data_IF_391513152328
#
_entry.id   IF_391513152328
#
_cell.length_a   1.000
_cell.length_b   1.000
_cell.length_c   1.000
_cell.angle_alpha   90.00
_cell.angle_beta   90.00
_cell.angle_gamma   90.00
#
_symmetry.space_group_name_H-M   'P 1'
#
loop_
_entity.id
_entity.type
_entity.pdbx_description
1 polymer ?
#
# COMPACT_ATOMS: atom_id res chain seq x y z
N UNK A 1 1.85 8.21 17.93
CA UNK A 1 1.45 7.56 17.04
C UNK A 1 3.30 6.26 17.21
N UNK A 2 3.15 5.24 16.89
CA UNK A 2 4.66 4.56 17.11
C UNK A 2 5.51 4.85 15.82
N UNK A 3 7.07 4.86 15.78
CA UNK A 3 7.09 4.95 14.62
C UNK A 3 6.66 3.62 13.42
N UNK A 4 6.52 4.10 12.34
CA UNK A 4 6.24 3.25 11.05
C UNK A 4 7.81 2.23 11.00
N UNK A 5 7.26 0.93 10.61
CA UNK A 5 8.39 0.21 10.69
C UNK A 5 8.87 -0.11 8.87
N UNK A 6 7.55 0.52 8.47
CA UNK A 6 7.70 0.12 7.25
C UNK A 6 7.07 1.33 5.94
N UNK A 7 7.63 1.58 5.20
CA UNK A 7 7.52 2.92 4.17
C UNK A 7 7.34 1.86 2.96
N UNK A 8 6.21 1.86 2.70
CA UNK A 8 5.86 0.93 1.30
C UNK A 8 5.58 2.02 0.33
N UNK A 9 6.19 1.83 -0.73
CA UNK A 9 5.83 2.25 -2.42
C UNK A 9 4.39 1.52 -2.61
N UNK A 10 3.80 2.28 -3.87
CA UNK A 10 2.85 2.05 -4.56
C UNK A 10 2.81 1.67 -5.73
N UNK A 11 3.81 2.53 -6.80
CA UNK A 11 3.45 1.89 -8.21
C UNK A 11 4.77 1.08 -8.00
N UNK A 12 5.07 0.16 -9.03
CA UNK A 12 6.08 -0.73 -9.35
C UNK A 12 6.45 -2.16 -7.86
N UNK A 13 5.52 -1.27 -6.57
CA UNK A 13 5.59 -2.26 -5.32
C UNK A 13 4.14 -2.96 -5.20
N UNK A 14 3.27 -2.24 -5.36
CA UNK A 14 2.23 -2.73 -4.70
C UNK A 14 0.87 -3.33 -6.27
N UNK A 15 1.34 -2.00 -6.91
CA UNK A 15 0.37 -2.05 -8.54
C UNK A 15 1.45 -1.94 -9.52
N UNK A 16 1.19 -2.46 -10.95
CA UNK A 16 1.97 -2.55 -12.20
C UNK A 16 0.76 -1.40 -13.06
N UNK A 17 1.07 -0.22 -12.95
CA UNK A 17 -0.19 0.42 -14.00
C UNK A 17 -1.47 0.99 -13.05
N UNK A 18 -2.28 -0.35 -13.72
CA UNK A 18 -3.38 0.12 -12.48
C UNK A 18 -3.87 -1.64 -12.17
N UNK A 19 -3.14 -2.40 -12.33
CA UNK A 19 -2.64 -4.03 -11.91
C UNK A 19 -2.41 -4.31 -10.40
N UNK A 20 -3.11 -4.99 -9.62
CA UNK A 20 -2.61 -5.07 -8.67
C UNK A 20 -1.28 -5.91 -8.94
N UNK A 21 -0.11 -5.96 -7.92
CA UNK A 21 1.11 -7.10 -8.13
C UNK A 21 0.65 -8.25 -7.40
N UNK A 22 1.55 -9.59 -7.60
CA UNK A 22 1.17 -10.90 -6.84
C UNK A 22 1.45 -10.63 -5.44
N UNK A 23 0.73 -10.94 -4.16
CA UNK A 23 1.07 -11.39 -3.40
C UNK A 23 1.16 -9.55 -2.48
N UNK A 24 0.95 -8.62 -2.96
CA UNK A 24 0.94 -7.06 -2.64
C UNK A 24 -0.09 -7.37 -1.59
N UNK A 25 -1.44 -7.90 -1.81
CA UNK A 25 -2.09 -7.70 -1.00
C UNK A 25 -1.93 -8.94 0.44
N UNK A 26 -1.66 -9.94 0.41
CA UNK A 26 -1.28 -10.43 1.24
C UNK A 26 -0.33 -9.92 2.44
N UNK A 27 0.56 -8.95 1.52
CA UNK A 27 1.42 -8.36 2.61
C UNK A 27 1.05 -6.97 3.65
N UNK A 28 0.03 -6.31 2.74
CA UNK A 28 -0.23 -5.45 3.56
C UNK A 28 -1.15 -6.27 4.52
N UNK A 29 -1.94 -7.20 4.49
CA UNK A 29 -2.74 -8.44 5.36
C UNK A 29 -2.20 -9.02 6.13
N UNK A 30 -0.78 -9.60 6.09
CA UNK A 30 0.09 -10.04 7.04
C UNK A 30 0.87 -8.72 8.01
N UNK A 31 1.16 -7.45 7.42
CA UNK A 31 1.44 -6.50 8.09
C UNK A 31 0.49 -6.50 9.02
N UNK A 32 -1.05 -6.26 8.65
CA UNK A 32 -2.27 -5.68 9.69
C UNK A 32 -2.43 -6.92 10.71
N UNK A 33 -2.41 -8.19 10.59
CA UNK A 33 -2.85 -9.39 11.57
C UNK A 33 -1.92 -9.54 12.40
N UNK A 34 -0.02 -8.92 11.94
CA UNK A 34 0.91 -8.96 13.19
C UNK A 34 1.22 -7.27 13.56
N UNK A 35 -0.05 -6.48 13.81
CA UNK A 35 -0.29 -5.18 14.30
C UNK A 35 1.31 -4.67 13.86
N UNK A 36 1.70 -4.46 12.91
CA UNK A 36 3.06 -3.70 12.68
C UNK A 36 2.70 -2.71 11.75
N UNK A 37 2.89 -1.45 12.51
CA UNK A 37 2.81 -0.06 11.54
C UNK A 37 3.64 -0.18 10.78
N UNK A 38 2.45 0.77 9.53
CA UNK A 38 3.23 1.01 8.09
C UNK A 38 2.44 2.31 7.76
N UNK A 39 3.84 2.40 6.89
CA UNK A 39 2.63 3.87 5.43
C UNK A 39 2.74 3.51 4.56
N UNK A 40 2.01 4.10 3.77
CA UNK A 40 1.66 3.59 2.47
C UNK A 40 2.58 5.16 1.62
N UNK A 41 3.08 4.99 1.09
CA UNK A 41 4.14 6.44 0.58
C UNK A 41 4.20 6.37 -1.51
N UNK A 42 3.85 7.39 -1.74
CA UNK A 42 4.07 7.32 -3.58
C UNK A 42 4.57 8.96 -4.13
N UNK A 43 4.98 9.14 -5.03
CA UNK A 43 5.45 10.11 -5.86
C UNK A 43 4.74 10.59 -7.23
N UNK A 44 3.66 9.57 -7.41
CA UNK A 44 2.66 9.72 -7.77
C UNK A 44 1.37 10.86 -7.26
N UNK A 45 1.46 12.21 -8.09
CA UNK A 45 0.58 13.46 -7.68
C UNK A 45 -0.35 13.41 -8.35
N UNK A 46 -0.70 12.43 -9.46
CA UNK A 46 -2.05 12.15 -10.11
C UNK A 46 -3.29 11.43 -9.54
N UNK A 47 -3.24 10.63 -8.70
CA UNK A 47 -4.34 10.10 -7.62
C UNK A 47 -4.25 10.99 -6.53
N UNK A 48 -5.42 10.88 -5.67
CA UNK A 48 -5.90 10.94 -4.35
C UNK A 48 -5.61 9.57 -3.73
N UNK A 49 -5.40 10.40 -1.79
CA UNK A 49 -5.19 8.52 -0.96
C UNK A 49 -6.62 8.22 -1.02
N UNK A 50 -7.93 8.95 -1.36
CA UNK A 50 -8.86 7.87 -1.72
C UNK A 50 -8.92 7.30 -2.62
N UNK A 51 -8.89 7.33 -3.84
CA UNK A 51 -8.52 6.73 -5.10
C UNK A 51 -7.36 5.57 -4.42
N UNK A 52 -6.29 5.91 -4.12
CA UNK A 52 -5.66 4.39 -3.62
C UNK A 52 -6.48 3.73 -2.41
N UNK A 53 -7.09 4.36 -1.50
CA UNK A 53 -7.76 3.04 -0.50
C UNK A 53 -8.74 2.43 -1.12
N UNK A 54 -9.63 2.91 -2.38
CA UNK A 54 -10.13 1.89 -3.12
C UNK A 54 -10.03 1.11 -3.93
N UNK A 55 -8.46 1.42 -4.30
CA UNK A 55 -7.95 -0.10 -5.47
C UNK A 55 -7.55 -1.00 -4.20
N UNK A 56 -7.14 -0.95 -2.93
CA UNK A 56 -6.96 -1.63 -2.24
C UNK A 56 -7.92 -2.56 -1.87
N UNK A 57 -9.53 -2.03 -2.05
CA UNK A 57 -10.63 -2.59 -1.28
C UNK A 57 -11.46 -3.41 -2.83
N UNK A 58 -10.83 -3.45 -3.97
CA UNK A 58 -11.23 -4.12 -5.29
C UNK A 58 -10.25 -5.56 -5.69
#
# INVERSE_FOLDING_TARGET
MGKAKFVIDLDGVIYRNNKLLPHAKDLIELLSERGIDFILATNNSTKTREMFANKLRG
#
